data_IF_596445606560
#
_entry.id   IF_596445606560
#
_cell.length_a   1.000
_cell.length_b   1.000
_cell.length_c   1.000
_cell.angle_alpha   90.00
_cell.angle_beta   90.00
_cell.angle_gamma   90.00
#
_symmetry.space_group_name_H-M   'P 1'
#
loop_
_entity.id
_entity.type
_entity.pdbx_description
1 polymer ?
#
# COMPACT_ATOMS: atom_id res chain seq x y z
N UNK A 1 14.02 16.84 -16.85
CA UNK A 1 12.72 16.36 -17.40
C UNK A 1 11.51 15.57 -16.06
N UNK A 2 10.89 16.39 -15.56
CA UNK A 2 10.31 15.75 -14.27
C UNK A 2 9.31 14.89 -14.57
N UNK A 3 9.00 13.46 -14.86
CA UNK A 3 7.64 12.66 -15.08
C UNK A 3 6.64 13.40 -14.35
N UNK A 4 5.49 13.68 -15.04
CA UNK A 4 4.45 13.99 -14.34
C UNK A 4 3.91 13.26 -13.53
N UNK A 5 3.47 13.69 -12.20
CA UNK A 5 2.68 12.79 -11.49
C UNK A 5 1.44 11.99 -11.96
N UNK A 6 1.84 10.39 -11.45
CA UNK A 6 0.65 9.81 -12.40
C UNK A 6 -0.36 10.08 -11.86
N UNK A 7 -1.69 10.03 -12.41
CA UNK A 7 -2.90 9.82 -11.47
C UNK A 7 -3.37 9.40 -10.39
N UNK A 8 -4.12 9.73 -9.85
CA UNK A 8 -4.25 9.48 -8.63
C UNK A 8 -4.73 7.70 -8.73
N UNK A 9 -4.90 6.56 -7.64
CA UNK A 9 -5.59 5.13 -7.63
C UNK A 9 -6.80 6.10 -6.84
N UNK A 10 -7.93 5.81 -7.37
CA UNK A 10 -9.29 6.47 -6.84
C UNK A 10 -10.09 5.50 -6.40
N UNK A 11 -9.91 4.17 -7.22
CA UNK A 11 -10.22 2.81 -6.87
C UNK A 11 -10.87 2.05 -5.17
N UNK A 12 -12.24 2.09 -5.15
CA UNK A 12 -12.38 1.44 -3.96
C UNK A 12 -12.80 0.07 -3.71
N UNK A 13 -12.74 -0.47 -2.38
CA UNK A 13 -12.59 -1.84 -2.40
C UNK A 13 -14.26 -1.80 -1.83
N UNK A 14 -15.28 -2.61 -2.47
CA UNK A 14 -17.55 -2.61 -1.47
C UNK A 14 -17.13 -4.07 -1.20
N UNK A 15 -18.05 -4.64 -1.00
CA UNK A 15 -19.09 -5.68 -0.15
C UNK A 15 -20.05 -5.75 -1.30
N UNK A 16 -20.26 -5.00 -2.13
CA UNK A 16 -22.20 -5.34 -2.92
C UNK A 16 -21.20 -5.83 -4.31
N UNK A 17 -22.11 -7.30 -4.77
CA UNK A 17 -22.14 -7.72 -5.49
C UNK A 17 -21.72 -7.42 -7.13
N UNK A 18 -21.91 -6.38 -7.33
CA UNK A 18 -21.54 -5.37 -8.86
C UNK A 18 -20.49 -4.74 -8.22
N UNK A 19 -19.50 -4.73 -7.42
CA UNK A 19 -18.35 -3.86 -6.47
C UNK A 19 -17.15 -4.33 -8.34
N UNK A 20 -16.70 -3.15 -8.53
CA UNK A 20 -15.60 -3.57 -9.57
C UNK A 20 -14.42 -4.50 -8.93
N UNK A 21 -14.02 -3.84 -7.57
CA UNK A 21 -13.51 -4.68 -6.94
C UNK A 21 -13.73 -5.23 -5.13
N UNK A 22 -14.55 -6.36 -5.34
CA UNK A 22 -15.43 -6.79 -4.02
C UNK A 22 -13.99 -7.48 -3.01
N UNK A 23 -14.59 -7.07 -2.09
CA UNK A 23 -13.94 -7.14 -0.66
C UNK A 23 -13.85 -9.09 -0.60
N UNK A 24 -12.85 -9.87 -1.02
CA UNK A 24 -13.01 -11.16 -0.87
C UNK A 24 -11.23 -11.57 -0.26
N UNK A 25 -10.91 -12.53 0.71
CA UNK A 25 -9.74 -12.97 1.40
C UNK A 25 -9.17 -13.52 0.70
N UNK A 26 -7.65 -12.73 0.89
CA UNK A 26 -6.57 -13.20 -0.12
C UNK A 26 -6.42 -12.75 -1.27
N UNK A 27 -7.53 -11.88 -1.74
CA UNK A 27 -7.00 -10.95 -2.69
C UNK A 27 -5.99 -9.74 -2.77
N UNK A 28 -6.10 -8.97 -1.60
CA UNK A 28 -5.64 -7.56 -1.40
C UNK A 28 -4.23 -7.88 -0.77
N UNK A 29 -3.07 -7.08 -1.24
CA UNK A 29 -1.59 -7.24 -0.89
C UNK A 29 -1.49 -5.39 -0.46
N UNK A 30 -1.10 -5.30 0.95
CA UNK A 30 -0.79 -4.51 1.65
C UNK A 30 0.42 -4.09 1.16
N UNK A 31 0.47 -2.94 0.17
CA UNK A 31 2.45 -2.15 0.66
C UNK A 31 2.82 -1.21 1.30
N UNK A 32 3.21 -1.32 2.44
CA UNK A 32 3.36 -0.04 3.56
C UNK A 32 5.17 0.30 3.80
N UNK A 33 5.49 1.91 4.38
CA UNK A 33 6.85 1.87 4.76
C UNK A 33 6.20 2.12 6.83
N UNK A 34 7.35 1.46 7.36
CA UNK A 34 7.21 2.04 8.43
C UNK A 34 7.61 3.52 8.92
N UNK A 35 8.18 4.27 8.28
CA UNK A 35 8.65 5.49 8.37
C UNK A 35 7.43 6.31 7.63
N UNK A 36 6.18 5.94 7.07
CA UNK A 36 5.55 7.09 6.83
C UNK A 36 3.98 7.01 7.49
N UNK A 37 3.84 8.00 8.04
CA UNK A 37 2.89 8.18 9.24
C UNK A 37 1.31 8.01 8.67
N UNK A 38 1.30 8.26 7.71
CA UNK A 38 -0.03 7.77 6.43
C UNK A 38 -0.47 6.89 6.16
N UNK A 39 0.93 5.70 5.91
CA UNK A 39 0.64 3.97 5.87
C UNK A 39 0.55 3.62 7.26
N UNK A 40 1.24 4.11 8.18
CA UNK A 40 1.10 3.23 9.95
C UNK A 40 -0.42 3.66 9.92
N UNK A 41 -1.31 4.25 9.48
CA UNK A 41 -3.16 4.28 9.74
C UNK A 41 -3.47 2.82 8.96
N UNK A 42 -2.81 2.42 7.92
CA UNK A 42 -3.78 1.40 6.90
C UNK A 42 -2.91 0.09 8.09
N UNK A 43 -2.08 0.14 8.41
CA UNK A 43 -1.04 -0.50 9.06
C UNK A 43 -1.99 -1.33 10.46
N UNK A 44 -2.09 0.17 11.37
CA UNK A 44 -2.96 -0.38 12.33
C UNK A 44 -4.50 -0.66 12.23
N UNK A 45 -5.35 -0.46 11.25
CA UNK A 45 -6.56 -0.74 11.08
C UNK A 45 -6.03 -2.00 11.05
N UNK A 46 -5.39 -2.73 9.62
CA UNK A 46 -5.43 -4.14 9.44
C UNK A 46 -5.12 -4.75 10.80
N UNK A 47 -3.78 -4.38 11.61
CA UNK A 47 -3.50 -4.92 13.03
C UNK A 47 -4.93 -5.05 14.35
N UNK A 48 -5.40 -4.12 14.26
CA UNK A 48 -6.97 -3.85 15.28
C UNK A 48 -8.11 -4.35 14.37
N UNK A 49 -8.42 -4.63 13.61
CA UNK A 49 -9.30 -5.48 12.78
C UNK A 49 -9.00 -6.94 12.28
N UNK A 50 -8.24 -7.53 12.64
CA UNK A 50 -7.44 -8.89 12.68
C UNK A 50 -7.52 -9.39 11.49
N UNK A 51 -7.44 -8.40 10.28
CA UNK A 51 -7.20 -8.54 8.96
C UNK A 51 -6.03 -9.37 8.59
N UNK A 52 -5.48 -9.85 9.46
CA UNK A 52 -3.77 -10.25 8.89
C UNK A 52 -3.34 -11.35 8.23
N UNK A 53 -4.52 -12.89 8.24
CA UNK A 53 -4.68 -13.75 7.83
C UNK A 53 -5.12 -13.41 6.55
N UNK A 54 -6.00 -12.12 6.18
CA UNK A 54 -6.57 -12.01 4.74
C UNK A 54 -6.27 -11.25 3.75
N UNK A 55 -5.19 -9.86 4.47
CA UNK A 55 -4.60 -8.95 3.57
C UNK A 55 -2.97 -9.10 3.93
N UNK A 56 -2.37 -9.54 2.84
CA UNK A 56 -0.89 -9.66 2.55
C UNK A 56 -0.36 -8.37 2.54
N UNK A 57 0.63 -8.76 3.35
CA UNK A 57 2.03 -7.71 4.03
C UNK A 57 3.27 -7.47 3.09
N UNK A 58 3.69 -6.44 2.49
CA UNK A 58 4.89 -6.23 2.06
C UNK A 58 5.39 -4.66 2.61
N UNK A 59 6.23 -5.22 3.13
CA UNK A 59 7.18 -4.04 3.84
C UNK A 59 8.56 -3.16 3.27
N UNK A 60 8.14 -2.11 2.64
CA UNK A 60 9.23 -1.20 1.82
C UNK A 60 10.33 -0.75 3.20
N UNK A 61 11.62 -0.92 2.80
CA UNK A 61 12.98 -0.37 3.41
C UNK A 61 12.75 0.84 2.71
N UNK A 62 13.05 1.61 3.76
CA UNK A 62 13.97 3.39 3.06
C UNK A 62 15.39 3.15 3.06
N UNK A 63 15.57 2.99 1.84
CA UNK A 63 17.16 3.97 1.75
C UNK A 63 17.49 4.92 2.31
N UNK A 64 18.58 5.77 2.94
CA UNK A 64 18.48 7.15 3.31
C UNK A 64 18.73 8.38 2.30
N UNK A 65 18.19 8.06 0.84
CA UNK A 65 17.99 9.06 0.04
C UNK A 65 16.88 9.29 -1.00
N UNK A 66 15.62 9.07 -0.08
CA UNK A 66 14.37 9.24 -0.75
C UNK A 66 14.16 7.95 -1.60
N UNK A 67 14.85 6.91 -1.15
CA UNK A 67 14.96 5.83 -2.23
C UNK A 67 14.25 4.59 -1.81
N UNK A 68 13.48 4.15 -1.70
CA UNK A 68 12.50 2.84 -1.21
C UNK A 68 13.04 1.34 -1.97
N UNK A 69 13.71 0.28 -1.46
CA UNK A 69 13.37 -1.03 -1.92
C UNK A 69 12.01 -1.61 -1.78
N UNK A 70 11.66 -2.49 -3.27
CA UNK A 70 10.73 -3.78 -3.15
C UNK A 70 11.60 -5.02 -3.60
N UNK A 71 12.50 -5.58 -2.77
CA UNK A 71 13.36 -6.98 -3.56
C UNK A 71 14.03 -6.64 -4.45
N UNK A 72 14.36 -6.39 -5.77
CA UNK A 72 15.72 -6.00 -6.40
C UNK A 72 14.98 -4.51 -7.33
N UNK A 73 13.97 -3.91 -6.77
CA UNK A 73 13.67 -2.63 -7.56
C UNK A 73 13.27 -1.44 -6.94
N UNK A 74 14.34 -0.48 -7.40
CA UNK A 74 14.49 0.59 -6.51
C UNK A 74 13.25 1.57 -6.82
N UNK A 75 12.41 2.14 -6.46
CA UNK A 75 11.44 3.39 -6.37
C UNK A 75 11.97 4.84 -5.64
N UNK A 76 12.11 5.79 -6.23
CA UNK A 76 12.11 6.81 -5.77
C UNK A 76 10.29 7.66 -5.68
N UNK A 77 10.49 7.62 -3.74
CA UNK A 77 9.38 7.65 -3.07
C UNK A 77 9.52 9.61 -2.92
N UNK A 78 8.60 10.09 -3.65
CA UNK A 78 8.54 11.57 -3.82
C UNK A 78 7.51 12.08 -2.96
N UNK A 79 6.55 11.34 -2.42
CA UNK A 79 5.01 11.49 -1.89
C UNK A 79 4.94 11.09 -0.31
N UNK A 80 5.83 11.02 0.07
CA UNK A 80 5.56 11.48 1.74
C UNK A 80 5.81 12.67 1.83
#
# INVERSE_FOLDING_TARGET
MAAAKPAPYDFKIETNADAKFPAEKGRYHLYVAYSCPFASRSLAARNLLGLEDVIGLSVAHRLALNWIVYGTDMVYDQDC
#
